data_IF_102796073090
#
_entry.id   IF_102796073090
#
_cell.length_a   1.000
_cell.length_b   1.000
_cell.length_c   1.000
_cell.angle_alpha   90.00
_cell.angle_beta   90.00
_cell.angle_gamma   90.00
#
_symmetry.space_group_name_H-M   'P 1'
#
loop_
_entity.id
_entity.type
_entity.pdbx_description
1 polymer ?
#
# COMPACT_ATOMS: atom_id res chain seq x y z
N UNK A 1 13.27 1.37 -15.72
CA UNK A 1 12.23 0.52 -15.45
C UNK A 1 13.11 0.46 -13.62
N UNK A 2 12.31 0.84 -13.05
CA UNK A 2 12.57 0.92 -12.02
C UNK A 2 11.81 -0.60 -10.54
N UNK A 3 12.57 -1.45 -11.05
CA UNK A 3 12.45 -2.75 -9.90
C UNK A 3 12.39 -3.95 -10.83
N UNK A 4 12.17 -5.54 -10.49
CA UNK A 4 11.97 -6.50 -11.08
C UNK A 4 10.62 -6.56 -11.59
N UNK A 5 9.68 -6.24 -10.74
CA UNK A 5 8.43 -6.30 -10.70
C UNK A 5 7.58 -5.40 -10.93
N UNK A 6 6.50 -5.81 -12.16
CA UNK A 6 5.34 -4.64 -12.35
C UNK A 6 4.09 -5.09 -11.71
N UNK A 7 3.23 -3.90 -11.41
CA UNK A 7 2.01 -4.34 -11.00
C UNK A 7 1.37 -4.39 -12.20
N UNK A 8 0.49 -6.12 -12.03
CA UNK A 8 -0.49 -6.40 -13.26
C UNK A 8 -2.13 -5.40 -12.87
N UNK A 9 -2.17 -4.90 -11.77
CA UNK A 9 -3.29 -4.37 -11.15
C UNK A 9 -4.45 -3.35 -12.36
N UNK A 10 -3.43 -2.67 -12.88
CA UNK A 10 -3.64 -1.76 -13.40
C UNK A 10 -3.34 -1.55 -15.15
N UNK A 11 -3.09 -2.86 -15.55
CA UNK A 11 -2.58 -2.75 -16.88
C UNK A 11 -3.63 -3.83 -17.89
N UNK A 12 -4.40 -2.67 -18.76
CA UNK A 12 -5.17 -2.79 -19.63
C UNK A 12 -4.69 -5.09 -20.24
N UNK A 13 -5.46 -5.84 -20.32
CA UNK A 13 -5.46 -6.83 -20.73
C UNK A 13 -5.82 -7.16 -22.24
N UNK A 14 -4.62 -7.51 -23.20
CA UNK A 14 -5.57 -7.24 -24.76
C UNK A 14 -5.97 -8.10 -25.42
N UNK A 15 -6.48 -9.16 -24.25
CA UNK A 15 -7.39 -9.96 -24.78
C UNK A 15 -8.92 -9.06 -24.87
N UNK A 16 -8.93 -8.59 -23.84
CA UNK A 16 -10.27 -7.39 -23.91
C UNK A 16 -10.23 -6.69 -25.14
N UNK A 17 -9.95 -6.39 -25.96
CA UNK A 17 -10.39 -5.26 -27.11
C UNK A 17 -9.89 -3.51 -26.46
N UNK A 18 -8.62 -3.94 -26.29
CA UNK A 18 -8.59 -2.51 -25.66
C UNK A 18 -7.78 -2.08 -26.59
N UNK A 19 -8.36 -0.71 -27.29
CA UNK A 19 -7.80 0.07 -28.24
C UNK A 19 -6.82 1.06 -27.83
N UNK A 20 -5.68 0.98 -28.48
CA UNK A 20 -4.42 2.20 -28.42
C UNK A 20 -5.16 3.01 -29.16
N UNK A 21 -5.53 4.16 -29.13
CA UNK A 21 -6.31 5.44 -30.04
C UNK A 21 -5.13 6.46 -29.64
N UNK A 22 -4.32 6.63 -31.07
CA UNK A 22 -3.04 7.16 -31.28
C UNK A 22 -2.25 7.60 -30.69
N UNK A 23 -1.62 9.08 -30.07
CA UNK A 23 -0.28 9.03 -29.28
C UNK A 23 -0.64 8.86 -27.98
N UNK A 24 -1.83 8.53 -27.44
CA UNK A 24 -2.10 8.85 -26.00
C UNK A 24 -3.02 7.75 -25.78
N UNK A 25 -2.42 6.84 -24.61
CA UNK A 25 -2.52 5.45 -24.13
C UNK A 25 -4.32 5.99 -23.81
N UNK A 26 -5.12 5.78 -24.36
CA UNK A 26 -6.66 6.20 -23.82
C UNK A 26 -6.92 4.16 -23.27
N UNK A 27 -7.40 4.51 -22.16
CA UNK A 27 -8.05 3.29 -21.85
C UNK A 27 -9.38 3.46 -21.26
N UNK A 28 -10.11 2.44 -21.81
CA UNK A 28 -11.38 2.50 -20.79
C UNK A 28 -11.80 1.44 -19.28
N UNK A 29 -10.87 1.34 -18.95
CA UNK A 29 -10.52 0.88 -17.34
C UNK A 29 -10.97 1.69 -16.00
N UNK A 30 -11.37 1.33 -15.54
CA UNK A 30 -12.05 2.65 -14.43
C UNK A 30 -11.01 2.62 -13.22
N UNK A 31 -10.91 3.59 -13.17
CA UNK A 31 -10.03 4.31 -12.30
C UNK A 31 -10.84 4.10 -10.97
N UNK A 32 -10.20 3.26 -9.89
CA UNK A 32 -10.74 3.11 -8.60
C UNK A 32 -10.20 3.94 -7.36
N UNK A 33 -11.27 5.12 -7.12
CA UNK A 33 -10.81 5.98 -6.39
C UNK A 33 -10.94 5.63 -4.79
N UNK A 34 -12.20 4.72 -4.70
CA UNK A 34 -12.57 3.76 -3.72
C UNK A 34 -13.10 2.41 -3.91
N UNK A 35 -12.46 1.58 -3.03
CA UNK A 35 -12.88 0.17 -3.24
C UNK A 35 -13.39 -0.41 -2.21
N UNK A 36 -14.81 -1.50 -2.10
CA UNK A 36 -15.37 -1.82 -0.85
C UNK A 36 -14.63 -2.38 -0.51
N UNK A 37 -13.54 -3.33 -0.34
CA UNK A 37 -12.47 -3.63 0.17
C UNK A 37 -11.71 -2.53 1.29
N UNK A 38 -11.29 -1.84 0.72
CA UNK A 38 -10.78 -0.53 1.36
C UNK A 38 -12.01 -0.50 2.64
N UNK A 39 -12.82 -0.05 2.42
CA UNK A 39 -14.24 0.30 3.41
C UNK A 39 -14.14 -1.32 4.46
N UNK A 40 -14.26 -2.09 3.71
CA UNK A 40 -14.01 -3.65 4.83
C UNK A 40 -13.41 -3.86 6.06
N UNK A 41 -11.64 -3.13 5.05
CA UNK A 41 -10.10 -3.29 5.97
C UNK A 41 -10.87 -2.09 6.84
N UNK A 42 -11.00 -1.20 6.59
CA UNK A 42 -11.67 0.14 7.28
C UNK A 42 -12.27 -0.73 8.83
N UNK A 43 -13.56 -1.17 8.18
CA UNK A 43 -14.58 -1.66 9.21
C UNK A 43 -13.54 -2.47 10.42
N UNK A 44 -12.66 -3.39 9.59
CA UNK A 44 -11.74 -4.24 10.53
C UNK A 44 -11.03 -3.61 11.31
N UNK A 45 -10.59 -2.97 11.22
CA UNK A 45 -9.48 -1.69 12.15
C UNK A 45 -10.53 -1.14 12.87
N UNK A 46 -11.49 -0.42 12.82
CA UNK A 46 -12.70 -0.35 13.99
C UNK A 46 -13.09 -1.11 15.32
N UNK A 47 -13.76 -2.00 14.41
CA UNK A 47 -13.81 -3.21 15.07
C UNK A 47 -12.52 -4.17 16.36
N UNK A 48 -11.52 -4.05 15.58
CA UNK A 48 -10.15 -4.29 16.30
C UNK A 48 -9.97 -3.47 17.18
N UNK A 49 -9.87 -2.13 17.49
CA UNK A 49 -10.52 -1.10 18.24
C UNK A 49 -10.86 -1.18 19.17
N UNK A 50 -12.31 -1.77 19.26
CA UNK A 50 -13.24 -2.06 19.48
C UNK A 50 -13.03 -2.72 20.70
N UNK A 51 -12.11 -4.04 20.50
CA UNK A 51 -12.25 -5.50 20.80
C UNK A 51 -12.91 -6.19 20.22
N UNK A 52 -14.10 -6.05 18.95
CA UNK A 52 -15.05 -7.26 18.33
C UNK A 52 -13.61 -8.03 17.54
N UNK A 53 -12.67 -8.72 18.02
CA UNK A 53 -12.33 -9.63 17.03
C UNK A 53 -12.07 -10.58 16.56
N UNK A 54 -13.26 -11.09 16.77
CA UNK A 54 -13.94 -11.89 15.96
C UNK A 54 -14.72 -11.82 14.59
N UNK A 55 -15.32 -10.71 14.68
CA UNK A 55 -16.07 -10.20 13.69
C UNK A 55 -15.11 -9.15 12.28
N UNK A 56 -14.10 -8.98 13.21
CA UNK A 56 -12.86 -8.30 12.30
C UNK A 56 -12.17 -8.92 11.68
N UNK A 57 -11.78 -10.90 12.28
CA UNK A 57 -11.23 -11.65 11.53
C UNK A 57 -11.84 -11.73 10.34
N UNK A 58 -13.35 -12.37 10.44
CA UNK A 58 -14.45 -12.80 9.73
C UNK A 58 -14.17 -11.81 8.37
N UNK A 59 -14.34 -10.79 8.41
CA UNK A 59 -14.43 -10.11 7.53
C UNK A 59 -12.95 -9.67 6.94
N UNK A 60 -11.55 -9.75 7.38
CA UNK A 60 -10.53 -9.63 6.73
C UNK A 60 -10.45 -11.74 6.11
N UNK A 61 -10.98 -12.27 6.29
CA UNK A 61 -10.95 -13.51 6.01
C UNK A 61 -12.03 -13.32 5.02
N UNK A 62 -12.64 -13.30 4.68
CA UNK A 62 -13.78 -12.71 3.68
C UNK A 62 -12.77 -12.19 2.26
N UNK A 63 -11.57 -11.01 2.49
CA UNK A 63 -10.74 -10.68 1.35
C UNK A 63 -10.24 -11.67 1.21
N UNK A 64 -9.68 -12.60 2.00
CA UNK A 64 -8.73 -13.42 2.32
C UNK A 64 -8.98 -14.34 0.69
N UNK A 65 -10.48 -15.01 1.15
CA UNK A 65 -11.20 -15.80 0.53
C UNK A 65 -11.59 -15.43 -0.72
N UNK A 66 -11.96 -14.17 -1.01
CA UNK A 66 -12.28 -13.71 -2.71
C UNK A 66 -10.66 -13.68 -3.10
N UNK A 67 -9.90 -13.48 -2.62
CA UNK A 67 -8.46 -13.43 -3.46
C UNK A 67 -7.95 -15.25 -3.62
N UNK A 68 -8.16 -16.22 -2.90
CA UNK A 68 -8.10 -17.57 -3.22
C UNK A 68 -8.77 -17.63 -4.53
N UNK A 69 -9.90 -17.68 -4.29
CA UNK A 69 -11.16 -18.28 -5.17
C UNK A 69 -10.68 -17.29 -6.78
N UNK A 70 -10.31 -15.79 -6.59
CA UNK A 70 -9.53 -15.37 -7.93
C UNK A 70 -8.08 -16.14 -8.55
N UNK A 71 -7.69 -16.51 -7.57
CA UNK A 71 -6.31 -17.16 -8.12
C UNK A 71 -6.75 -18.77 -8.71
N UNK A 72 -7.66 -19.48 -8.17
CA UNK A 72 -8.26 -20.48 -8.43
C UNK A 72 -8.65 -20.78 -10.33
N UNK A 73 -9.46 -19.54 -10.17
CA UNK A 73 -10.43 -19.19 -11.11
C UNK A 73 -9.57 -18.75 -12.26
N UNK A 74 -8.62 -17.69 -12.20
CA UNK A 74 -8.34 -16.64 -13.12
C UNK A 74 -6.73 -16.77 -13.35
N UNK A 75 -6.11 -17.48 -12.44
CA UNK A 75 -4.52 -17.20 -12.57
C UNK A 75 -3.86 -19.03 -12.77
N UNK A 76 -4.62 -19.36 -13.54
CA UNK A 76 -3.81 -21.11 -13.25
C UNK A 76 -2.29 -21.41 -13.28
N UNK A 77 -1.70 -20.48 -13.91
CA UNK A 77 0.14 -20.84 -13.24
C UNK A 77 0.74 -20.20 -12.16
N UNK A 78 -0.62 -19.19 -11.51
CA UNK A 78 0.10 -19.25 -10.05
C UNK A 78 -1.06 -20.02 -8.70
N UNK A 79 -1.57 -20.75 -9.26
CA UNK A 79 -2.03 -22.02 -8.40
C UNK A 79 -1.65 -22.68 -7.43
N UNK A 80 -0.81 -23.10 -8.13
CA UNK A 80 0.63 -24.07 -6.96
C UNK A 80 1.43 -23.14 -6.49
N UNK A 81 1.58 -21.76 -6.72
CA UNK A 81 2.63 -20.75 -5.99
C UNK A 81 2.11 -20.13 -5.26
N UNK A 82 0.71 -20.16 -5.25
CA UNK A 82 0.10 -18.81 -4.25
C UNK A 82 -0.93 -19.84 -2.88
N UNK A 83 -0.16 -20.00 -1.53
CA UNK A 83 -1.07 -20.70 -0.95
C UNK A 83 -1.89 -18.85 0.15
N UNK A 84 -2.86 -19.07 -0.01
CA UNK A 84 -3.88 -18.11 0.81
C UNK A 84 -4.43 -19.03 1.68
N UNK A 85 -3.40 -18.98 2.97
CA UNK A 85 -4.48 -19.42 4.49
C UNK A 85 -5.69 -18.47 4.55
N UNK A 86 -6.61 -18.52 5.30
CA UNK A 86 -7.03 -18.32 6.06
C UNK A 86 -6.79 -17.88 7.73
N UNK A 87 -6.93 -16.82 8.27
CA UNK A 87 -6.57 -16.52 9.92
C UNK A 87 -7.22 -17.51 10.52
N UNK A 88 -6.25 -17.96 11.45
CA UNK A 88 -7.04 -18.90 12.70
C UNK A 88 -7.51 -17.90 13.60
N UNK A 89 -8.22 -18.49 14.23
CA UNK A 89 -9.18 -17.32 15.31
C UNK A 89 -7.73 -17.54 16.58
N UNK A 90 -6.53 -18.04 16.76
CA UNK A 90 -5.59 -17.72 17.57
C UNK A 90 -4.69 -16.09 17.29
N UNK A 91 -4.83 -15.79 16.17
CA UNK A 91 -4.19 -14.48 15.90
C UNK A 91 -5.47 -13.69 16.13
N UNK A 92 -6.20 -13.81 16.73
CA UNK A 92 -7.59 -12.59 17.40
C UNK A 92 -7.69 -12.59 18.51
N UNK A 93 -6.88 -13.44 19.31
CA UNK A 93 -6.73 -13.52 20.93
C UNK A 93 -6.91 -12.26 21.53
N UNK A 94 -6.11 -11.38 20.96
CA UNK A 94 -5.22 -9.93 21.21
C UNK A 94 -5.36 -8.86 20.22
N UNK A 95 -5.59 -7.46 20.99
CA UNK A 95 -5.54 -6.42 19.83
C UNK A 95 -4.40 -6.55 19.04
N UNK A 96 -3.35 -6.87 19.67
CA UNK A 96 -1.94 -6.44 18.92
C UNK A 96 -1.47 -7.49 17.61
N UNK A 97 -1.84 -8.56 18.07
CA UNK A 97 -1.63 -9.62 17.20
C UNK A 97 -2.76 -9.00 16.11
N UNK A 98 -3.94 -9.21 16.35
CA UNK A 98 -4.86 -8.78 15.19
C UNK A 98 -4.43 -7.29 14.38
N UNK A 99 -4.27 -6.12 14.54
CA UNK A 99 -3.71 -5.37 14.09
C UNK A 99 -2.25 -5.65 13.27
N UNK A 100 -1.83 -6.60 13.49
CA UNK A 100 -0.55 -6.91 12.75
C UNK A 100 -1.43 -7.85 11.44
N UNK A 101 -2.38 -8.43 11.75
CA UNK A 101 -2.84 -9.58 10.59
C UNK A 101 -3.71 -8.11 9.48
N UNK A 102 -4.49 -6.97 10.26
CA UNK A 102 -5.33 -6.12 9.77
C UNK A 102 -3.93 -4.82 8.34
N UNK A 103 -3.10 -4.72 9.38
CA UNK A 103 -1.92 -4.06 9.06
C UNK A 103 -1.07 -4.57 7.18
N UNK A 104 -1.40 -6.13 7.50
CA UNK A 104 -0.64 -6.94 6.60
C UNK A 104 -1.98 -7.69 5.47
N UNK A 105 -2.59 -7.05 5.86
CA UNK A 105 -3.55 -8.00 4.75
C UNK A 105 -3.89 -6.42 4.03
N UNK A 106 -4.18 -5.02 4.70
CA UNK A 106 -4.30 -3.74 4.35
C UNK A 106 -2.59 -3.59 3.10
N UNK A 107 -1.77 -4.34 3.42
CA UNK A 107 -0.38 -3.84 2.47
C UNK A 107 -0.92 -4.95 1.07
N UNK A 108 -1.53 -6.27 1.43
CA UNK A 108 -1.56 -7.16 0.55
C UNK A 108 -2.97 -6.72 -0.61
N UNK A 109 -4.18 -6.26 -0.02
CA UNK A 109 -4.75 -6.23 -0.66
C UNK A 109 -4.72 -4.60 -1.18
N UNK A 110 -4.53 -3.56 -0.78
CA UNK A 110 -4.31 -2.46 -1.54
C UNK A 110 -2.93 -1.78 -2.26
N UNK A 111 -1.79 -3.02 -2.13
CA UNK A 111 -0.70 -3.15 -3.00
C UNK A 111 -0.64 -2.23 -4.58
N UNK A 112 0.10 -1.11 -4.49
CA UNK A 112 0.23 -0.60 -5.64
C UNK A 112 -0.90 0.37 -6.20
N UNK A 113 -1.62 0.77 -4.80
CA UNK A 113 -3.15 1.85 -4.97
C UNK A 113 -2.34 3.16 -4.07
N UNK A 114 -1.07 3.51 -4.12
CA UNK A 114 -0.76 4.39 -3.18
C UNK A 114 -1.06 5.05 -2.02
N UNK A 115 -2.03 3.88 -1.16
CA UNK A 115 -2.55 4.32 -0.09
C UNK A 115 -2.05 4.38 0.96
N UNK A 116 -0.47 3.42 0.98
CA UNK A 116 0.53 2.40 1.96
C UNK A 116 1.27 3.72 3.06
N UNK A 117 1.37 4.82 2.26
CA UNK A 117 1.77 5.91 3.12
C UNK A 117 1.56 6.64 4.20
N UNK A 118 -0.14 6.93 3.24
CA UNK A 118 -1.12 7.48 4.47
C UNK A 118 -1.65 6.46 6.02
N UNK A 119 -1.14 4.93 5.22
CA UNK A 119 -1.78 4.05 6.25
C UNK A 119 -0.53 4.22 7.19
N UNK A 120 0.43 4.30 6.99
CA UNK A 120 1.94 4.18 7.64
C UNK A 120 1.59 5.07 8.65
N UNK A 121 1.58 6.70 8.30
CA UNK A 121 1.58 7.84 8.95
C UNK A 121 0.19 7.73 10.07
N UNK A 122 -0.43 7.32 10.16
CA UNK A 122 -2.26 7.48 10.63
C UNK A 122 -1.74 5.90 12.02
N UNK A 123 -0.69 4.95 12.01
CA UNK A 123 -0.48 4.14 12.61
C UNK A 123 0.80 4.75 13.22
N UNK A 124 1.25 5.57 13.25
CA UNK A 124 2.69 6.17 13.72
C UNK A 124 3.64 5.64 13.93
N UNK A 125 4.06 4.74 12.68
CA UNK A 125 4.97 3.53 12.52
C UNK A 125 5.79 4.33 10.79
N UNK A 126 5.42 4.84 10.21
CA UNK A 126 6.00 5.50 9.15
C UNK A 126 7.38 5.43 9.05
N UNK A 127 8.48 6.26 10.35
CA UNK A 127 9.58 6.01 10.40
C UNK A 127 10.05 5.09 10.57
N UNK A 128 10.22 3.90 11.36
CA UNK A 128 10.74 2.87 11.98
C UNK A 128 10.35 1.71 10.59
N UNK A 129 8.87 1.95 9.51
CA UNK A 129 9.03 1.15 8.42
C UNK A 129 9.76 1.27 7.25
N UNK A 130 9.78 2.65 6.73
CA UNK A 130 10.53 3.34 6.00
C UNK A 130 12.34 2.96 6.24
N UNK A 131 12.39 3.87 6.98
CA UNK A 131 13.98 3.35 7.69
C UNK A 131 14.67 2.08 7.11
N UNK A 132 13.50 1.21 7.99
CA UNK A 132 13.70 -0.54 7.67
C UNK A 132 13.79 -0.80 6.32
N UNK A 133 13.15 -0.13 5.80
CA UNK A 133 12.75 -0.59 4.25
C UNK A 133 13.78 0.21 3.54
N UNK A 134 14.22 1.07 3.56
CA UNK A 134 16.09 1.59 2.85
C UNK A 134 16.84 1.02 3.15
N UNK A 135 17.35 0.62 4.53
CA UNK A 135 18.24 0.03 5.01
C UNK A 135 18.39 -1.46 4.31
N UNK A 136 16.91 -2.28 4.16
CA UNK A 136 17.22 -3.82 3.13
C UNK A 136 17.57 -2.81 1.97
N UNK A 137 17.40 -2.19 1.10
CA UNK A 137 17.13 -2.10 0.15
C UNK A 137 18.75 -1.95 -0.33
N UNK A 138 19.08 -0.97 1.04
CA UNK A 138 21.07 -0.20 0.33
C UNK A 138 21.52 -1.85 0.62
N UNK A 139 21.14 -2.82 1.62
CA UNK A 139 22.35 -3.21 1.69
C UNK A 139 21.48 -5.13 0.64
N UNK A 140 20.68 -4.98 -0.10
CA UNK A 140 20.75 -5.53 -1.23
C UNK A 140 21.78 -6.23 -2.31
N UNK A 141 21.71 -7.47 -1.96
CA UNK A 141 23.15 -8.08 -3.45
C UNK A 141 23.01 -7.62 -4.79
N UNK A 142 21.16 -7.56 -5.08
CA UNK A 142 21.13 -7.05 -5.92
C UNK A 142 21.09 -5.14 -6.31
N UNK A 143 21.31 -4.57 -5.19
CA UNK A 143 21.62 -3.22 -5.16
C UNK A 143 23.03 -2.77 -5.66
N UNK A 144 24.14 -3.79 -5.78
CA UNK A 144 25.16 -3.19 -7.03
C UNK A 144 24.92 -2.36 -7.95
N UNK A 145 23.68 -3.05 -8.97
CA UNK A 145 22.68 -1.94 -9.62
C UNK A 145 22.05 -0.95 -9.86
N UNK A 146 21.52 -0.18 -10.57
CA UNK A 146 21.61 1.21 -10.63
C UNK A 146 20.35 1.48 -9.81
N UNK A 147 19.40 0.95 -9.23
CA UNK A 147 18.42 0.99 -8.46
C UNK A 147 18.67 1.75 -7.06
N UNK A 148 19.50 0.70 -6.31
CA UNK A 148 19.83 1.25 -4.48
C UNK A 148 20.30 2.62 -5.11
N UNK A 149 21.63 3.11 -5.61
CA UNK A 149 21.42 4.41 -6.23
C UNK A 149 20.80 5.89 -5.55
N UNK A 150 19.70 5.69 -5.84
CA UNK A 150 18.67 6.74 -5.50
C UNK A 150 18.13 6.63 -4.33
N UNK A 151 18.48 5.58 -3.56
CA UNK A 151 17.89 5.18 -2.18
C UNK A 151 19.07 5.37 -0.84
N UNK A 152 20.39 5.58 -1.54
CA UNK A 152 21.62 6.00 -1.02
C UNK A 152 21.52 6.55 0.59
N UNK A 153 20.90 7.78 0.00
CA UNK A 153 20.53 8.86 1.25
C UNK A 153 19.19 8.99 1.51
N UNK A 154 18.29 7.73 1.20
CA UNK A 154 17.36 7.84 1.28
C UNK A 154 16.66 7.29 3.08
N UNK A 155 16.14 8.63 3.89
CA UNK A 155 15.74 8.59 5.46
C UNK A 155 14.50 8.87 5.57
N UNK A 156 13.89 8.70 6.10
CA UNK A 156 12.98 9.06 6.86
C UNK A 156 13.20 10.03 8.17
N UNK A 157 12.92 11.09 7.86
CA UNK A 157 13.06 12.34 9.54
C UNK A 157 11.36 12.77 9.72
N UNK A 158 11.19 11.85 11.48
CA UNK A 158 10.26 11.96 12.21
C UNK A 158 10.19 13.56 12.64
N UNK A 159 8.39 14.03 12.50
CA UNK A 159 8.29 15.89 12.37
C UNK A 159 8.60 16.25 11.04
N UNK A 160 8.90 15.90 9.90
CA UNK A 160 9.37 16.17 8.77
C UNK A 160 8.59 15.55 7.80
N UNK A 161 8.75 14.30 7.29
CA UNK A 161 8.67 13.56 6.29
C UNK A 161 7.38 12.97 6.14
N UNK A 162 6.70 13.05 7.60
CA UNK A 162 4.82 12.75 7.50
C UNK A 162 4.24 13.87 6.62
N UNK A 163 4.68 15.37 6.21
CA UNK A 163 4.03 15.99 5.52
C UNK A 163 4.81 16.77 4.34
N UNK A 164 4.53 16.70 3.23
CA UNK A 164 5.17 17.85 1.97
C UNK A 164 5.25 19.10 2.88
N UNK A 165 6.43 19.63 1.85
CA UNK A 165 6.79 21.27 1.66
C UNK A 165 5.11 21.71 1.19
N UNK A 166 5.03 22.64 1.73
CA UNK A 166 4.19 23.62 1.29
C UNK A 166 4.84 24.51 -0.40
N UNK A 167 3.84 24.36 -1.11
CA UNK A 167 4.71 24.68 -2.53
C UNK A 167 4.94 26.24 -2.78
N UNK A 168 6.60 26.33 -3.25
CA UNK A 168 7.07 27.76 -3.06
C UNK A 168 6.27 29.01 -3.49
N UNK A 169 5.63 28.46 -4.61
CA UNK A 169 4.49 29.12 -5.06
C UNK A 169 3.51 29.97 -3.93
N UNK A 170 2.80 29.16 -3.27
CA UNK A 170 1.52 29.28 -2.07
C UNK A 170 2.03 29.95 -1.03
N UNK A 171 3.78 30.23 -1.20
CA UNK A 171 4.17 31.30 -0.17
C UNK A 171 4.91 32.26 -0.41
N UNK A 172 4.66 32.66 -2.04
CA UNK A 172 5.04 33.50 -2.53
C UNK A 172 4.28 34.77 -2.86
N UNK A 173 2.61 33.86 -3.17
CA UNK A 173 1.67 34.68 -3.69
C UNK A 173 0.99 35.44 -2.36
N UNK A 174 1.16 35.18 -1.23
CA UNK A 174 0.20 35.72 0.26
C UNK A 174 1.36 35.56 1.00
N UNK A 175 2.48 36.57 0.76
CA UNK A 175 3.61 36.73 2.23
C UNK A 175 2.80 36.55 3.31
N UNK A 176 3.36 35.81 4.39
CA UNK A 176 2.87 35.69 5.57
C UNK A 176 1.57 34.95 5.71
N UNK A 177 1.09 34.93 4.95
CA UNK A 177 -0.61 33.80 5.08
C UNK A 177 -0.12 32.24 5.41
N UNK A 178 0.91 31.82 4.69
CA UNK A 178 1.36 30.45 4.95
C UNK A 178 2.46 30.36 5.80
N UNK A 179 2.59 29.38 6.69
CA UNK A 179 4.12 29.06 6.90
C UNK A 179 4.69 28.05 6.32
N UNK A 180 6.05 27.57 6.01
CA UNK A 180 6.35 26.23 6.07
C UNK A 180 6.47 25.24 6.62
N UNK A 181 6.31 23.89 6.57
CA UNK A 181 5.80 22.66 7.24
C UNK A 181 7.38 22.77 7.84
N UNK A 182 7.27 22.48 9.28
CA UNK A 182 8.69 22.10 9.77
C UNK A 182 9.56 21.12 9.09
N UNK A 183 10.91 21.93 9.41
CA UNK A 183 12.15 21.13 8.68
C UNK A 183 12.27 21.27 7.06
N UNK A 184 11.80 21.94 6.93
CA UNK A 184 11.27 22.53 5.29
C UNK A 184 11.31 24.05 5.01
N UNK A 185 11.98 24.85 6.25
CA UNK A 185 11.82 26.41 6.40
C UNK A 185 13.43 26.59 5.43
#
# INVERSE_FOLDING_TARGET
VYGYYTSLKEVPQRSKGETFNGSWQAFAMNDYVLRYSDIMLMRAEALIELGNLEEARTIINDIRQRAKNSVDKHIEYAKDQCDIALYPESYFQDKETARKCLRWERRLEMAMENGRFFDLRRWGIASETLNKYFASEQNDKYGEQTYAQYLKDAKFTPGKNEFYPVPYNQLYYIPGLYKQNKGYE
#
